data_IF_408033087240
#
_entry.id   IF_408033087240
#
_cell.length_a   1.000
_cell.length_b   1.000
_cell.length_c   1.000
_cell.angle_alpha   90.00
_cell.angle_beta   90.00
_cell.angle_gamma   90.00
#
_symmetry.space_group_name_H-M   'P 1'
#
loop_
_entity.id
_entity.type
_entity.pdbx_description
1 polymer ?
#
# COMPACT_ATOMS: atom_id res chain seq x y z
N UNK A 1 7.11 -7.32 6.46
CA UNK A 1 7.51 -7.73 7.98
C UNK A 1 5.55 -7.90 8.75
N UNK A 2 5.85 -8.85 9.48
CA UNK A 2 4.11 -9.00 9.86
C UNK A 2 4.79 -9.07 11.12
N UNK A 3 4.22 -8.19 11.56
CA UNK A 3 3.71 -8.17 13.01
C UNK A 3 2.81 -8.54 13.86
N UNK A 4 2.63 -10.02 15.26
CA UNK A 4 1.49 -9.90 15.79
C UNK A 4 0.88 -8.44 16.68
N UNK A 5 0.03 -7.96 16.54
CA UNK A 5 -0.40 -6.93 16.89
C UNK A 5 -2.00 -6.72 16.65
N UNK A 6 -2.61 -7.70 18.14
CA UNK A 6 -3.76 -7.73 17.58
C UNK A 6 -4.79 -6.89 18.16
N UNK A 7 -4.69 -5.98 19.26
CA UNK A 7 -5.33 -4.66 19.29
C UNK A 7 -5.28 -4.37 17.84
N UNK A 8 -4.20 -3.66 17.26
CA UNK A 8 -4.21 -2.82 16.19
C UNK A 8 -4.78 -3.25 14.70
N UNK A 9 -4.28 -5.17 14.56
CA UNK A 9 -4.85 -5.76 13.37
C UNK A 9 -6.61 -5.94 13.69
N UNK A 10 -7.33 -5.52 14.50
CA UNK A 10 -8.48 -5.62 14.71
C UNK A 10 -9.11 -4.53 13.92
N UNK A 11 -8.73 -3.10 14.83
CA UNK A 11 -9.34 -1.90 14.47
C UNK A 11 -8.56 -1.40 13.12
N UNK A 12 -7.53 -1.49 12.85
CA UNK A 12 -7.17 -0.77 11.55
C UNK A 12 -7.96 -0.93 10.28
N UNK A 13 -8.22 0.14 9.41
CA UNK A 13 -8.67 0.29 8.26
C UNK A 13 -7.35 0.79 7.39
N UNK A 14 -7.74 0.51 6.10
CA UNK A 14 -6.71 0.99 5.21
C UNK A 14 -6.47 2.51 4.92
N UNK A 15 -5.41 3.14 4.72
CA UNK A 15 -5.37 4.49 4.71
C UNK A 15 -4.48 5.07 5.92
N UNK A 16 -4.22 3.89 6.81
CA UNK A 16 -4.29 4.47 8.41
C UNK A 16 -2.47 4.12 8.52
N UNK A 17 -1.59 4.46 9.98
CA UNK A 17 -0.44 4.20 9.62
C UNK A 17 -0.27 3.61 11.28
N UNK A 18 1.13 3.11 11.49
CA UNK A 18 1.26 3.02 13.24
C UNK A 18 2.44 3.67 13.11
N UNK A 19 2.82 4.23 14.43
CA UNK A 19 4.52 4.32 15.13
C UNK A 19 5.23 3.37 15.65
N UNK A 20 6.29 2.59 15.09
CA UNK A 20 7.34 1.64 15.46
C UNK A 20 8.20 2.01 16.10
N UNK A 21 8.93 1.60 17.12
CA UNK A 21 10.07 1.77 17.57
C UNK A 21 11.01 -0.01 17.99
N UNK A 22 11.99 0.55 17.48
CA UNK A 22 12.67 -0.93 17.81
C UNK A 22 13.21 -1.40 19.23
N UNK A 23 13.65 -0.45 19.91
CA UNK A 23 14.33 -0.52 20.73
C UNK A 23 14.52 0.17 21.69
N UNK A 24 14.98 0.33 23.06
CA UNK A 24 15.21 1.73 23.88
C UNK A 24 15.66 2.58 23.36
N UNK A 25 16.51 2.49 22.49
CA UNK A 25 17.28 3.72 21.83
C UNK A 25 16.78 4.38 20.48
N UNK A 26 15.72 3.58 20.02
CA UNK A 26 15.33 3.87 18.92
C UNK A 26 14.79 4.79 18.75
N UNK A 27 14.78 5.16 17.50
CA UNK A 27 13.46 6.38 17.16
C UNK A 27 12.00 5.75 16.73
N UNK A 28 10.90 6.59 17.20
CA UNK A 28 9.81 6.98 17.00
C UNK A 28 9.69 6.67 15.19
N UNK A 29 9.51 5.65 14.42
CA UNK A 29 9.13 5.58 13.07
C UNK A 29 7.48 5.49 12.41
N UNK A 30 7.14 6.46 12.03
CA UNK A 30 5.74 5.73 11.59
C UNK A 30 5.80 5.35 10.49
N UNK A 31 5.10 4.35 10.14
CA UNK A 31 4.90 3.69 8.83
C UNK A 31 3.45 3.17 8.52
N UNK A 32 3.05 3.23 7.44
CA UNK A 32 1.73 2.80 6.47
C UNK A 32 1.83 1.57 7.20
N UNK A 33 0.39 1.44 7.83
CA UNK A 33 -0.19 -0.36 7.48
C UNK A 33 -0.36 -0.35 5.84
N UNK A 34 0.20 -1.61 5.61
CA UNK A 34 0.42 -1.66 4.16
C UNK A 34 -0.47 -3.24 4.10
N UNK A 35 -1.17 -3.98 4.68
CA UNK A 35 -1.94 -5.24 5.32
C UNK A 35 -2.13 -5.50 6.46
N UNK A 36 -3.53 -5.86 7.18
CA UNK A 36 -3.58 -6.52 7.86
C UNK A 36 -4.78 -7.94 7.96
N UNK A 37 -3.87 -8.93 9.02
CA UNK A 37 -5.14 -9.94 9.10
C UNK A 37 -5.76 -10.27 10.49
N UNK A 38 -7.25 -9.85 10.50
CA UNK A 38 -7.99 -10.13 11.27
C UNK A 38 -8.14 -11.20 12.44
N UNK A 39 -7.43 -12.49 11.58
CA UNK A 39 -7.79 -13.58 12.34
C UNK A 39 -6.26 -14.40 12.98
N UNK A 40 -5.24 -13.79 11.81
CA UNK A 40 -4.29 -14.13 12.61
C UNK A 40 -3.88 -12.93 13.35
N UNK A 41 -4.32 -11.88 13.28
CA UNK A 41 -3.88 -10.62 14.42
C UNK A 41 -2.74 -9.96 14.27
N UNK A 42 -2.29 -10.01 13.06
CA UNK A 42 -1.40 -9.48 12.46
C UNK A 42 -1.52 -8.21 11.35
N UNK A 43 -0.15 -7.39 11.63
CA UNK A 43 -0.09 -6.27 10.97
C UNK A 43 1.09 -6.27 9.59
N UNK A 44 1.02 -5.87 8.40
CA UNK A 44 1.99 -5.72 7.53
C UNK A 44 2.56 -4.35 7.42
N UNK A 45 3.88 -4.08 7.07
CA UNK A 45 4.82 -2.88 7.03
C UNK A 45 5.81 -3.45 6.44
N UNK A 46 5.76 -2.25 5.46
CA UNK A 46 7.02 -2.39 4.50
C UNK A 46 7.80 -1.69 5.08
N UNK A 47 9.14 -1.61 4.62
CA UNK A 47 10.34 -0.77 5.50
C UNK A 47 11.21 -0.79 4.77
N UNK A 48 12.19 0.34 4.15
CA UNK A 48 13.15 0.40 3.21
C UNK A 48 14.30 1.11 4.38
N UNK A 49 15.12 0.94 4.20
CA UNK A 49 16.71 0.91 4.45
C UNK A 49 16.79 2.56 4.62
N UNK A 50 16.63 3.15 5.34
CA UNK A 50 17.39 5.07 4.89
C UNK A 50 18.23 5.33 5.64
N UNK A 51 18.49 4.73 6.99
CA UNK A 51 19.15 5.01 8.24
C UNK A 51 18.64 4.47 9.40
N UNK A 52 19.83 4.69 10.76
CA UNK A 52 19.96 3.63 11.53
C UNK A 52 18.70 3.08 12.12
N UNK A 53 17.77 3.78 12.09
CA UNK A 53 16.42 3.54 12.76
C UNK A 53 15.85 2.45 12.21
N UNK A 54 16.14 2.57 11.00
CA UNK A 54 15.19 1.90 9.60
C UNK A 54 16.31 0.21 9.60
N UNK A 55 17.76 0.27 9.56
CA UNK A 55 18.43 -0.26 9.48
C UNK A 55 18.73 -1.23 10.44
N UNK A 56 18.10 -1.16 12.07
CA UNK A 56 18.16 -1.80 12.87
C UNK A 56 16.24 -2.59 12.99
N UNK A 57 15.34 -1.99 12.43
CA UNK A 57 14.41 -2.91 12.15
C UNK A 57 14.35 -3.80 11.43
N UNK A 58 15.37 -3.49 10.23
CA UNK A 58 15.67 -4.30 9.08
C UNK A 58 16.41 -5.99 9.70
N UNK A 59 17.21 -5.70 11.03
CA UNK A 59 18.17 -6.46 11.46
C UNK A 59 17.29 -7.75 12.57
N UNK A 60 16.17 -7.15 12.77
CA UNK A 60 15.48 -8.57 13.36
C UNK A 60 15.26 -9.38 13.06
N UNK A 61 14.75 -10.70 13.68
CA UNK A 61 14.35 -11.82 13.23
C UNK A 61 13.27 -12.56 13.25
N UNK A 62 12.56 -13.61 12.87
CA UNK A 62 11.50 -13.95 13.37
C UNK A 62 11.55 -14.06 15.10
N UNK A 63 10.70 -13.56 15.47
CA UNK A 63 10.55 -14.10 17.23
C UNK A 63 10.65 -12.41 18.02
N UNK A 64 11.38 -11.89 17.01
CA UNK A 64 12.00 -10.70 17.94
C UNK A 64 10.96 -10.04 18.53
N UNK A 65 11.31 -9.15 19.44
CA UNK A 65 9.99 -7.90 19.67
C UNK A 65 10.74 -6.45 19.34
N UNK A 66 9.22 -5.56 19.02
CA UNK A 66 9.34 -4.09 18.99
C UNK A 66 9.18 -3.39 20.62
N UNK A 67 9.96 -2.90 20.58
CA UNK A 67 9.61 -1.82 22.28
C UNK A 67 8.12 -0.99 21.79
N UNK A 68 8.22 -0.67 21.22
CA UNK A 68 6.66 0.33 20.74
C UNK A 68 6.14 0.10 19.72
N UNK A 69 4.52 -0.49 19.15
CA UNK A 69 4.15 -0.41 18.37
C UNK A 69 2.21 0.23 18.26
N UNK A 70 2.67 1.59 18.19
CA UNK A 70 1.08 1.75 18.73
C UNK A 70 0.53 2.60 17.19
N UNK A 71 -0.78 2.02 17.13
CA UNK A 71 -2.20 2.20 15.89
C UNK A 71 -3.13 1.70 16.85
N UNK A 72 -3.80 1.63 16.03
CA UNK A 72 -4.06 2.61 14.31
C UNK A 72 -4.09 4.40 14.77
N UNK A 73 -3.15 4.57 13.59
CA UNK A 73 -2.96 6.10 13.68
C UNK A 73 -3.42 7.17 12.28
N UNK A 74 -3.87 8.09 12.68
CA UNK A 74 -4.60 9.09 11.09
C UNK A 74 -6.03 8.51 11.27
N UNK A 75 -6.41 9.21 9.59
CA UNK A 75 -8.15 8.84 9.50
C UNK A 75 -7.55 7.65 8.43
N UNK A 76 -8.89 6.94 8.52
CA UNK A 76 -9.11 6.00 7.29
C UNK A 76 -9.44 6.21 6.05
N UNK A 77 -8.86 6.21 4.85
CA UNK A 77 -9.01 6.89 3.27
C UNK A 77 -10.74 7.11 2.98
N UNK A 78 -11.26 7.65 2.97
CA UNK A 78 -12.21 8.19 2.52
C UNK A 78 -13.02 7.40 1.42
N UNK A 79 -11.90 6.63 0.28
CA UNK A 79 -12.73 5.66 -0.60
C UNK A 79 -12.91 3.98 0.48
N UNK A 80 -12.67 4.18 1.53
CA UNK A 80 -12.71 2.59 1.88
C UNK A 80 -13.13 2.75 3.70
N UNK A 81 -14.64 3.67 3.17
CA UNK A 81 -15.50 3.76 4.24
C UNK A 81 -16.60 3.49 4.13
N UNK A 82 -17.43 2.82 4.75
CA UNK A 82 -18.68 2.28 4.51
C UNK A 82 -19.78 2.80 4.38
N UNK A 83 -19.96 4.31 4.97
CA UNK A 83 -20.52 5.54 4.74
C UNK A 83 -21.15 5.94 2.96
N UNK A 84 -19.28 6.32 2.78
CA UNK A 84 -18.88 6.36 1.57
C UNK A 84 -19.43 5.20 0.04
N UNK A 85 -19.28 4.04 0.55
CA UNK A 85 -19.60 2.82 -0.13
C UNK A 85 -20.41 2.92 -1.38
N UNK A 86 -21.32 3.40 -1.12
CA UNK A 86 -22.66 3.44 -2.79
C UNK A 86 -22.21 4.39 -3.54
N UNK A 87 -21.68 5.74 -3.37
CA UNK A 87 -21.12 6.92 -3.96
C UNK A 87 -19.25 6.04 -4.36
N UNK A 88 -18.85 5.57 -3.92
CA UNK A 88 -17.39 4.67 -4.60
C UNK A 88 -17.69 4.12 -5.38
N UNK A 89 -19.01 3.23 -5.39
CA UNK A 89 -19.23 2.20 -6.11
C UNK A 89 -19.75 2.69 -7.73
N UNK A 90 -19.68 4.16 -7.72
CA UNK A 90 -20.15 4.68 -8.83
C UNK A 90 -18.77 5.32 -9.79
N UNK A 91 -18.26 5.42 -8.80
CA UNK A 91 -16.84 6.29 -9.61
C UNK A 91 -15.91 4.73 -10.46
N UNK A 92 -15.38 5.20 -11.44
CA UNK A 92 -13.88 4.63 -11.41
C UNK A 92 -12.41 5.31 -11.19
N UNK A 93 -12.08 4.21 -10.41
CA UNK A 93 -11.01 4.29 -9.58
C UNK A 93 -9.50 3.76 -10.86
N UNK A 94 -8.70 4.67 -10.00
CA UNK A 94 -7.48 4.44 -10.88
C UNK A 94 -6.53 4.70 -9.57
N UNK A 95 -5.33 3.56 -9.10
CA UNK A 95 -4.95 3.93 -8.03
C UNK A 95 -3.36 4.15 -9.15
N UNK A 96 -2.57 5.01 -8.51
CA UNK A 96 -1.25 5.26 -8.95
C UNK A 96 -0.04 5.36 -7.75
N UNK A 97 0.84 4.22 -8.23
CA UNK A 97 1.49 3.87 -6.80
C UNK A 97 3.28 3.99 -7.62
N UNK A 98 4.05 4.86 -6.81
CA UNK A 98 5.32 4.50 -6.66
C UNK A 98 6.25 4.01 -6.46
N UNK A 99 7.26 3.21 -6.02
CA UNK A 99 8.01 2.60 -5.57
C UNK A 99 7.33 2.35 -3.90
N UNK A 100 7.92 2.78 -2.82
CA UNK A 100 6.88 2.29 -1.73
C UNK A 100 5.26 3.05 -1.29
N UNK A 101 4.89 3.64 -2.46
CA UNK A 101 3.93 4.11 -2.38
C UNK A 101 2.71 3.17 -2.75
N UNK A 102 3.13 1.58 -2.76
CA UNK A 102 2.34 0.55 -3.34
C UNK A 102 1.73 -0.59 -2.13
N UNK A 103 2.57 0.03 -0.92
CA UNK A 103 2.50 0.09 0.49
C UNK A 103 1.17 0.70 0.78
N UNK A 104 1.01 1.57 0.70
CA UNK A 104 -0.54 2.52 1.09
C UNK A 104 -1.49 2.10 0.18
N UNK A 105 -0.96 1.83 -1.04
CA UNK A 105 -2.04 1.16 -2.32
C UNK A 105 -2.74 0.48 -2.11
N UNK A 106 -2.10 -0.94 -2.04
CA UNK A 106 -2.65 -2.18 -1.42
C UNK A 106 -3.63 -2.67 -0.91
N UNK A 107 -3.61 -1.90 0.71
CA UNK A 107 -4.56 -2.50 1.52
C UNK A 107 -6.22 -1.79 1.14
N UNK A 108 -6.11 -0.39 0.06
CA UNK A 108 -7.24 0.42 -0.10
C UNK A 108 -7.90 -0.57 -1.69
N UNK A 109 -6.98 -1.06 -2.20
CA UNK A 109 -7.61 -2.03 -3.36
C UNK A 109 -7.95 -3.54 -3.18
N UNK A 110 -7.64 -4.24 -2.15
CA UNK A 110 -8.02 -5.37 -1.28
C UNK A 110 -9.29 -5.15 -0.41
N UNK A 111 -9.33 -3.78 -0.08
CA UNK A 111 -10.77 -3.70 0.68
C UNK A 111 -11.98 -3.35 -0.15
N UNK A 112 -11.52 -2.21 -1.34
CA UNK A 112 -12.50 -1.96 -2.67
C UNK A 112 -13.14 -3.46 -3.11
N UNK A 113 -11.97 -4.53 -3.29
CA UNK A 113 -12.54 -5.54 -3.88
C UNK A 113 -13.45 -6.26 -3.33
N UNK A 114 -13.17 -6.53 -1.74
CA UNK A 114 -13.61 -7.22 -1.07
C UNK A 114 -15.17 -6.37 -0.65
N UNK A 115 -15.44 -5.05 -0.75
CA UNK A 115 -16.85 -4.81 -0.70
C UNK A 115 -17.43 -4.25 -2.33
N UNK A 116 -16.92 -5.44 -3.33
CA UNK A 116 -17.56 -5.24 -4.76
C UNK A 116 -17.48 -3.94 -5.53
N UNK A 117 -16.02 -3.51 -5.37
CA UNK A 117 -15.68 -1.95 -5.98
C UNK A 117 -14.09 -2.75 -6.69
N UNK A 118 -14.40 -2.30 -7.93
CA UNK A 118 -13.14 -2.32 -8.87
C UNK A 118 -12.35 -1.25 -9.30
N UNK A 119 -11.24 -1.45 -8.85
CA UNK A 119 -10.45 -0.71 -9.28
C UNK A 119 -9.14 -0.69 -10.55
N UNK A 120 -8.19 -0.20 -10.90
CA UNK A 120 -7.15 -0.78 -11.76
C UNK A 120 -6.19 0.36 -11.05
N UNK A 121 -4.87 -0.74 -11.36
CA UNK A 121 -3.34 0.25 -10.37
C UNK A 121 -2.87 0.37 -11.30
N UNK A 122 -1.76 1.44 -11.18
CA UNK A 122 -0.88 1.57 -12.13
C UNK A 122 0.65 1.75 -11.35
N UNK A 123 1.33 0.45 -11.28
CA UNK A 123 2.66 0.61 -10.37
C UNK A 123 3.88 0.64 -11.08
N UNK A 124 4.34 1.64 -10.63
CA UNK A 124 5.95 2.24 -11.00
C UNK A 124 7.08 2.20 -10.39
N UNK A 125 8.12 1.32 -11.13
CA UNK A 125 9.40 1.43 -10.03
C UNK A 125 10.80 2.00 -11.24
N UNK A 126 11.82 2.01 -10.69
CA UNK A 126 12.87 2.33 -10.95
C UNK A 126 13.49 1.31 -12.33
N UNK A 127 13.41 -0.34 -11.72
CA UNK A 127 13.64 -1.07 -12.15
C UNK A 127 12.78 -2.18 -11.54
N UNK A 128 13.53 -3.29 -12.47
CA UNK A 128 12.75 -4.54 -11.82
C UNK A 128 13.07 -5.10 -10.86
N UNK A 129 14.30 -4.96 -10.32
CA UNK A 129 14.63 -5.47 -8.89
C UNK A 129 14.06 -5.16 -7.55
N UNK A 130 13.50 -3.85 -7.67
CA UNK A 130 12.80 -3.47 -6.57
C UNK A 130 11.38 -3.60 -7.05
N UNK A 131 10.98 -4.32 -7.84
CA UNK A 131 9.45 -4.28 -7.91
C UNK A 131 9.35 -5.74 -6.72
N UNK A 132 7.92 -4.83 -6.07
CA UNK A 132 7.05 -6.02 -4.90
C UNK A 132 5.89 -5.87 -4.92
N UNK A 133 4.79 -6.75 -4.50
CA UNK A 133 3.48 -6.76 -4.09
C UNK A 133 2.63 -7.05 -5.52
N UNK A 134 3.37 -7.63 -6.67
CA UNK A 134 2.99 -7.63 -7.97
C UNK A 134 1.67 -8.88 -7.96
N UNK A 135 2.08 -9.65 -7.70
CA UNK A 135 1.33 -10.84 -7.57
C UNK A 135 -0.07 -11.06 -6.41
N UNK A 136 0.17 -9.85 -5.65
CA UNK A 136 -1.03 -9.54 -4.38
C UNK A 136 -1.66 -8.52 -5.00
N UNK A 137 -1.43 -8.07 -5.88
CA UNK A 137 -2.10 -6.57 -6.33
C UNK A 137 -2.79 -6.85 -7.20
N UNK A 138 -2.04 -7.78 -8.09
CA UNK A 138 -2.78 -8.77 -9.55
C UNK A 138 -4.23 -9.58 -8.52
N UNK A 139 -3.91 -9.75 -7.34
CA UNK A 139 -5.54 -10.66 -7.04
C UNK A 139 -6.12 -10.16 -6.83
N UNK A 140 -6.47 -8.36 -6.59
CA UNK A 140 -6.94 -7.74 -6.29
C UNK A 140 -7.42 -6.63 -6.73
N UNK A 141 -6.91 -5.86 -7.93
CA UNK A 141 -6.91 -5.22 -8.86
C UNK A 141 -7.65 -5.79 -9.79
N UNK A 142 -8.72 -4.73 -10.57
CA UNK A 142 -9.48 -5.48 -11.76
C UNK A 142 -8.45 -5.27 -12.92
N UNK A 143 -7.80 -4.17 -13.01
CA UNK A 143 -6.51 -4.45 -14.38
C UNK A 143 -4.95 -4.14 -13.09
N UNK A 144 -3.73 -4.36 -13.84
CA UNK A 144 -2.83 -3.82 -13.13
C UNK A 144 -1.85 -3.76 -14.20
N UNK A 145 -1.76 -2.26 -14.58
CA UNK A 145 0.18 -2.32 -15.20
C UNK A 145 0.90 -1.95 -14.40
N UNK A 146 2.18 -2.51 -14.41
CA UNK A 146 3.45 -2.08 -14.74
C UNK A 146 4.36 -1.19 -15.16
N UNK A 147 4.84 -0.57 -14.89
CA UNK A 147 6.21 0.59 -15.45
C UNK A 147 7.34 0.34 -14.57
N UNK A 148 8.58 0.20 -15.10
CA UNK A 148 9.91 0.67 -15.36
C UNK A 148 10.36 2.25 -16.06
N UNK A 149 11.29 2.57 -15.05
CA UNK A 149 12.12 3.77 -15.82
C UNK A 149 13.01 3.65 -16.58
N UNK A 150 13.26 2.55 -16.12
CA UNK A 150 14.56 1.84 -17.09
C UNK A 150 14.02 0.87 -18.58
N UNK A 151 13.09 0.42 -18.34
CA UNK A 151 12.39 -0.45 -19.23
C UNK A 151 12.35 -1.82 -19.18
N UNK A 152 13.14 -2.50 -17.63
CA UNK A 152 13.44 -3.35 -17.33
C UNK A 152 12.36 -4.57 -17.53
N UNK A 153 11.05 -4.04 -17.26
CA UNK A 153 9.69 -5.01 -16.98
C UNK A 153 9.17 -3.66 -17.47
N UNK A 154 7.56 -4.47 -17.76
CA UNK A 154 6.08 -3.54 -18.58
C UNK A 154 6.28 -2.50 -19.08
N UNK A 155 5.69 -1.64 -18.76
CA UNK A 155 6.05 -0.37 -19.40
C UNK A 155 7.09 0.25 -19.56
N UNK A 156 7.77 1.08 -20.48
CA UNK A 156 8.74 2.04 -20.12
C UNK A 156 8.35 3.70 -20.03
N UNK A 157 8.78 3.84 -18.76
CA UNK A 157 8.25 4.86 -18.55
C UNK A 157 7.79 5.37 -16.65
N UNK A 158 7.31 6.71 -16.12
CA UNK A 158 6.32 6.39 -15.30
C UNK A 158 5.38 6.17 -14.92
N UNK A 159 4.59 6.29 -13.97
CA UNK A 159 3.08 5.92 -13.54
C UNK A 159 2.02 6.87 -15.00
N UNK A 160 2.60 8.57 -14.14
CA UNK A 160 1.96 9.28 -15.03
C UNK A 160 2.21 9.24 -16.85
N UNK A 161 2.60 8.86 -16.95
CA UNK A 161 3.48 8.11 -18.40
C UNK A 161 2.57 7.34 -18.89
N UNK A 162 2.28 6.15 -18.00
CA UNK A 162 1.10 4.62 -18.50
C UNK A 162 0.16 5.49 -18.59
N UNK A 163 -0.51 6.33 -17.30
CA UNK A 163 -1.66 7.10 -17.46
C UNK A 163 -2.13 7.44 -18.29
N UNK A 164 -1.12 8.38 -18.83
CA UNK A 164 -1.58 8.86 -20.42
C UNK A 164 -2.18 7.82 -21.27
N UNK A 165 -1.00 7.04 -21.36
CA UNK A 165 -1.14 5.75 -22.51
C UNK A 165 -2.72 5.12 -22.76
N UNK A 166 -3.09 5.35 -21.28
CA UNK A 166 -4.32 4.42 -20.79
C UNK A 166 -5.41 5.91 -20.73
N UNK A 167 -5.38 6.42 -20.88
CA UNK A 167 -6.27 8.10 -20.87
C UNK A 167 -6.32 8.05 -22.73
N UNK A 168 -5.31 7.89 -23.22
CA UNK A 168 -5.20 7.97 -25.01
C UNK A 168 -5.94 6.85 -25.57
N UNK A 169 -5.50 6.08 -25.31
CA UNK A 169 -6.01 4.29 -25.87
C UNK A 169 -7.78 4.28 -25.31
N UNK A 170 -8.29 4.71 -24.23
CA UNK A 170 -9.82 4.34 -23.96
C UNK A 170 -10.34 5.53 -23.09
N UNK A 171 -10.04 6.90 -23.59
CA UNK A 171 -11.08 7.59 -23.58
C UNK A 171 -11.92 7.87 -21.95
N UNK A 172 -10.84 7.84 -20.87
CA UNK A 172 -10.91 8.18 -19.67
C UNK A 172 -11.18 9.73 -19.25
N UNK A 173 -12.90 9.96 -19.22
CA UNK A 173 -12.99 11.36 -18.90
C UNK A 173 -13.41 12.13 -17.97
N UNK A 174 -13.10 11.29 -16.65
CA UNK A 174 -12.99 11.76 -15.34
C UNK A 174 -11.86 11.51 -14.29
N UNK A 175 -10.71 12.16 -14.17
CA UNK A 175 -9.40 11.92 -13.80
C UNK A 175 -9.88 13.29 -12.13
N UNK A 176 -9.92 12.09 -11.00
CA UNK A 176 -9.46 13.19 -9.68
C UNK A 176 -8.03 12.38 -9.27
N UNK A 177 -6.83 13.23 -9.05
CA UNK A 177 -5.94 12.99 -7.85
C UNK A 177 -6.50 13.64 -6.59
N UNK A 178 -6.25 12.18 -5.57
CA UNK A 178 -6.33 12.59 -4.17
C UNK A 178 -5.25 12.15 -3.66
#
# INVERSE_FOLDING_TARGET
>A
MDIKAPRVAKECLPGQFIIAKTDEVGERIPLTICDYDRKKETVTIVVQTIGAGTERMMALNEGDSLEDFVGPLGCPSELCQEDNLEETKKKHIVFIAGGLGTAPVYPQVKWLKEHGVDADVIMGFRNKDILFFEDEMKAVAKNLYVCTDDGSYGFHGNGSQQLQALVDAVSYTHLRAH
#
